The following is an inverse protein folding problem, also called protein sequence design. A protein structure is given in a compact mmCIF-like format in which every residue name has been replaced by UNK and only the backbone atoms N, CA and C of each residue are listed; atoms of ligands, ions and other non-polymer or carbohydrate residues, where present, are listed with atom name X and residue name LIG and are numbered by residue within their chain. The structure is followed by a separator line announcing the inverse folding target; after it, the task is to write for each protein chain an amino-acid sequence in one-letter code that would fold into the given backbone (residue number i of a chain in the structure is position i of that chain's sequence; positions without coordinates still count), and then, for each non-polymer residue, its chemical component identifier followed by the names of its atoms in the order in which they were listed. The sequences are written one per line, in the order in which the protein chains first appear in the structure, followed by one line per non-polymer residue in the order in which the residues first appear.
data_IF_549216301787
#
_entry.id   IF_549216301787
#
_cell.length_a   1.000
_cell.length_b   1.000
_cell.length_c   1.000
_cell.angle_alpha   90.00
_cell.angle_beta   90.00
_cell.angle_gamma   90.00
#
_symmetry.space_group_name_H-M   'P 1'
#
loop_
_entity.id
_entity.type
_entity.pdbx_description
1 polymer ?
#
# COMPACT_ATOMS: atom_id res chain seq x y z
N UNK A 1 -5.62 -19.13 0.30
CA UNK A 1 -5.14 -17.83 -0.39
C UNK A 1 -4.22 -17.66 0.45
N UNK A 2 -3.01 -17.04 0.07
CA UNK A 2 -1.75 -16.84 0.41
C UNK A 2 -2.08 -15.12 0.31
N UNK A 3 -0.76 -15.10 1.25
CA UNK A 3 -0.19 -13.55 0.88
C UNK A 3 0.27 -13.46 -0.70
N UNK A 4 1.22 -14.31 -0.88
CA UNK A 4 1.48 -14.60 -2.36
C UNK A 4 0.06 -14.22 -3.34
N UNK A 5 -1.08 -14.38 -3.01
CA UNK A 5 -1.98 -14.24 -3.90
C UNK A 5 -2.89 -12.77 -3.81
N UNK A 6 -2.49 -12.21 -2.61
CA UNK A 6 -2.88 -10.99 -2.35
C UNK A 6 -1.90 -10.31 -3.52
N UNK A 7 -0.76 -10.62 -3.19
CA UNK A 7 0.52 -9.63 -4.61
C UNK A 7 0.03 -9.94 -5.85
N UNK A 8 -0.31 -10.92 -6.27
CA UNK A 8 -0.18 -11.04 -7.38
C UNK A 8 -1.59 -10.28 -8.04
N UNK A 9 -2.64 -10.80 -7.00
CA UNK A 9 -3.86 -9.60 -7.38
C UNK A 9 -3.75 -7.91 -7.56
N UNK A 10 -2.92 -7.52 -6.78
CA UNK A 10 -2.66 -6.03 -6.88
C UNK A 10 -1.98 -6.00 -8.01
N UNK A 11 -0.85 -6.57 -8.61
CA UNK A 11 -0.12 -6.08 -9.55
C UNK A 11 -1.20 -6.43 -10.61
N UNK A 12 -1.92 -7.19 -10.55
CA UNK A 12 -2.60 -7.55 -11.85
C UNK A 12 -4.22 -6.04 -11.96
N UNK A 13 -4.07 -5.74 -11.06
CA UNK A 13 -5.10 -4.28 -11.20
C UNK A 13 -4.19 -3.02 -11.15
N UNK A 14 -3.03 -3.04 -10.52
CA UNK A 14 -1.74 -1.99 -11.33
C UNK A 14 -1.68 -2.10 -12.82
N UNK A 15 -1.55 -3.25 -12.86
CA UNK A 15 -1.39 -3.18 -14.79
C UNK A 15 -2.77 -3.02 -15.33
N UNK A 16 -3.55 -3.72 -14.79
CA UNK A 16 -4.68 -3.60 -15.74
C UNK A 16 -5.15 -1.96 -16.24
N UNK A 17 -4.70 -0.98 -15.17
CA UNK A 17 -5.15 0.98 -15.02
C UNK A 17 -3.67 0.94 -15.70
N UNK A 18 -3.31 0.34 -16.44
CA UNK A 18 -2.09 1.16 -17.07
C UNK A 18 -0.69 1.57 -17.05
N UNK A 19 -0.40 1.22 -15.41
CA UNK A 19 0.82 1.26 -14.94
C UNK A 19 1.95 -0.21 -15.40
N UNK A 20 3.14 0.40 -16.26
CA UNK A 20 4.11 -0.57 -16.66
C UNK A 20 4.93 -0.60 -15.56
N UNK A 21 5.64 -1.77 -15.44
CA UNK A 21 6.81 -1.92 -14.45
C UNK A 21 8.03 -1.23 -15.33
N UNK A 22 8.75 -0.24 -14.30
CA UNK A 22 10.14 -0.14 -14.93
C UNK A 22 10.28 0.88 -13.28
N UNK A 23 12.04 1.01 -13.62
CA UNK A 23 12.59 1.90 -12.60
C UNK A 23 12.83 3.37 -13.43
N UNK A 24 11.91 3.60 -13.83
CA UNK A 24 12.35 4.88 -14.42
C UNK A 24 11.72 6.22 -13.72
N UNK A 25 10.44 5.91 -12.87
CA UNK A 25 10.13 7.07 -12.15
C UNK A 25 8.76 7.85 -12.96
N UNK A 26 8.57 7.26 -13.83
CA UNK A 26 8.10 8.32 -15.05
C UNK A 26 6.69 8.15 -14.73
N UNK A 27 5.41 9.01 -15.28
CA UNK A 27 4.07 8.95 -14.84
C UNK A 27 3.47 7.38 -15.44
N UNK A 28 2.83 6.82 -15.12
CA UNK A 28 2.15 5.02 -15.21
C UNK A 28 2.97 4.49 -15.46
N UNK A 29 4.02 4.74 -14.07
CA UNK A 29 4.98 3.11 -14.10
C UNK A 29 4.68 2.74 -12.68
N UNK A 30 5.45 1.95 -12.18
CA UNK A 30 5.20 1.21 -10.73
C UNK A 30 6.80 0.29 -10.69
N UNK A 31 7.10 0.67 -9.07
CA UNK A 31 8.07 0.02 -9.08
C UNK A 31 8.14 -1.40 -8.01
N UNK A 32 8.59 -2.19 -7.99
CA UNK A 32 8.18 -3.73 -6.76
C UNK A 32 9.42 -3.46 -5.96
N UNK A 33 9.18 -3.71 -4.94
CA UNK A 33 10.04 -4.11 -3.89
C UNK A 33 11.00 -2.98 -3.50
N UNK A 34 10.65 -1.86 -2.95
CA UNK A 34 11.96 -0.60 -3.38
C UNK A 34 11.93 -0.76 -1.83
N UNK A 35 13.10 -0.84 -1.19
CA UNK A 35 14.02 -0.79 -0.13
C UNK A 35 13.91 0.97 0.40
N UNK A 36 13.68 1.15 1.64
CA UNK A 36 13.97 2.42 2.39
C UNK A 36 14.63 1.95 3.62
N UNK A 37 14.88 3.37 4.46
CA UNK A 37 15.48 3.48 5.88
C UNK A 37 14.67 2.94 6.67
N UNK A 38 14.45 1.53 7.39
CA UNK A 38 13.29 1.56 8.89
C UNK A 38 13.60 2.57 10.14
N UNK A 39 12.92 2.30 10.65
CA UNK A 39 12.81 2.97 11.85
C UNK A 39 14.34 2.84 12.95
N UNK A 40 14.27 1.10 12.21
CA UNK A 40 15.65 0.93 13.70
C UNK A 40 16.71 0.67 12.84
N UNK A 41 17.67 1.29 13.16
CA UNK A 41 18.96 1.38 12.70
C UNK A 41 19.23 0.20 11.77
N UNK A 42 20.17 0.38 10.98
CA UNK A 42 20.43 -0.03 10.05
C UNK A 42 20.20 -1.55 9.26
N UNK A 43 18.56 -1.31 9.38
CA UNK A 43 17.53 -2.52 8.69
C UNK A 43 16.93 -1.61 7.62
N UNK A 44 16.34 -2.15 6.88
CA UNK A 44 15.68 -1.80 5.76
C UNK A 44 14.11 -2.26 5.78
N UNK A 45 13.38 -1.37 5.53
CA UNK A 45 11.81 -2.16 4.99
C UNK A 45 11.89 -1.91 3.89
N UNK A 46 10.39 -2.73 3.12
CA UNK A 46 10.35 -2.64 1.68
C UNK A 46 8.55 -2.58 1.09
N UNK A 47 8.81 -1.12 0.43
CA UNK A 47 7.40 -0.91 -0.32
C UNK A 47 7.27 -2.07 -1.00
N UNK A 48 6.07 -2.91 -0.90
CA UNK A 48 5.80 -3.61 -2.00
C UNK A 48 6.01 -2.96 -3.57
N UNK A 49 5.11 -2.07 -3.37
CA UNK A 49 4.54 -1.36 -4.90
C UNK A 49 4.92 0.44 -4.54
N UNK A 50 5.51 0.88 -5.53
CA UNK A 50 5.60 2.80 -5.58
C UNK A 50 4.93 2.58 -7.10
N UNK A 51 3.84 3.45 -6.84
CA UNK A 51 3.34 3.93 -7.95
C UNK A 51 3.71 5.26 -8.35
N UNK A 52 3.77 5.69 -9.56
CA UNK A 52 3.99 7.11 -10.34
C UNK A 52 2.67 7.32 -10.91
N UNK A 53 2.33 8.57 -10.44
CA UNK A 53 1.53 9.40 -11.67
C UNK A 53 1.74 10.46 -12.34
N UNK A 54 0.96 11.42 -12.65
CA UNK A 54 1.85 12.23 -13.21
C UNK A 54 1.58 13.63 -11.87
N UNK A 55 1.28 13.39 -10.67
CA UNK A 55 1.66 14.26 -9.68
C UNK A 55 1.88 13.90 -8.33
N UNK A 56 1.94 12.42 -8.49
CA UNK A 56 1.84 12.15 -6.62
C UNK A 56 2.94 10.47 -7.00
N UNK A 57 3.64 9.97 -6.04
CA UNK A 57 4.25 8.57 -5.84
C UNK A 57 3.52 8.23 -4.70
N UNK A 58 2.85 6.58 -4.85
CA UNK A 58 1.70 6.16 -3.82
C UNK A 58 2.62 4.83 -3.51
N UNK A 59 3.24 5.15 -2.22
CA UNK A 59 3.41 3.61 -1.86
C UNK A 59 2.30 2.46 -1.47
N UNK A 60 2.11 1.12 -1.54
CA UNK A 60 1.37 0.34 -1.57
C UNK A 60 2.27 -0.63 -0.76
N UNK A 61 1.61 -1.05 0.32
CA UNK A 61 1.56 -2.28 0.92
C UNK A 61 0.94 -3.06 1.62
N UNK A 62 0.99 -4.47 1.23
CA UNK A 62 0.36 -5.57 1.60
C UNK A 62 -0.07 -5.85 2.41
N UNK A 63 -1.26 -6.63 3.36
CA UNK A 63 -0.88 -6.83 4.52
C UNK A 63 -2.13 -8.27 4.38
N UNK A 64 -1.19 -9.32 5.30
CA UNK A 64 -2.08 -10.36 5.10
C UNK A 64 -2.46 -10.58 6.67
N UNK A 65 -3.86 -10.77 7.00
CA UNK A 65 -4.61 -10.95 8.13
C UNK A 65 -5.14 -11.99 8.82
N UNK A 66 -4.89 -13.13 9.25
CA UNK A 66 -5.26 -13.88 10.11
C UNK A 66 -5.53 -14.48 11.20
N UNK A 67 -6.51 -15.21 11.78
CA UNK A 67 -6.82 -15.44 12.92
C UNK A 67 -5.54 -15.64 13.77
N UNK A 68 -5.40 -15.05 14.71
CA UNK A 68 -4.54 -15.23 15.91
C UNK A 68 -2.65 -14.77 15.53
N UNK A 69 -2.17 -14.41 16.19
CA UNK A 69 -0.27 -14.06 15.84
C UNK A 69 -0.02 -12.67 16.22
N UNK A 70 0.66 -12.46 16.01
CA UNK A 70 1.29 -10.94 16.43
C UNK A 70 1.06 -9.74 15.38
N UNK A 71 -0.34 -9.82 14.66
CA UNK A 71 -1.04 -8.81 13.76
C UNK A 71 -0.93 -7.77 14.21
N UNK A 72 -1.46 -7.45 15.20
CA UNK A 72 -1.66 -6.16 15.90
C UNK A 72 0.02 -5.35 16.04
N UNK A 73 0.58 -5.97 16.43
CA UNK A 73 2.05 -5.05 17.19
C UNK A 73 2.57 -4.55 15.21
N UNK A 74 2.29 -5.76 14.44
CA UNK A 74 2.58 -5.00 12.85
C UNK A 74 1.61 -3.94 12.63
N UNK A 75 0.57 -3.98 12.86
CA UNK A 75 -0.09 -2.45 12.67
C UNK A 75 0.58 -1.70 13.19
N UNK A 76 0.82 -1.58 14.37
CA UNK A 76 1.34 -0.45 14.94
C UNK A 76 2.66 0.10 14.76
N UNK A 77 3.67 -0.51 14.52
CA UNK A 77 4.94 -0.33 13.34
C UNK A 77 3.82 0.22 12.31
N UNK A 78 2.99 -0.22 11.17
CA UNK A 78 2.72 0.23 10.21
C UNK A 78 2.15 1.76 10.06
N UNK A 79 1.54 1.88 11.37
CA UNK A 79 1.24 3.20 11.50
C UNK A 79 2.50 4.26 11.55
N UNK A 80 3.31 3.91 12.36
CA UNK A 80 4.64 4.85 12.81
C UNK A 80 5.52 4.67 11.63
N UNK A 81 5.43 3.75 10.43
CA UNK A 81 6.08 3.72 9.29
C UNK A 81 5.39 4.90 8.44
N UNK A 82 4.34 4.28 7.74
CA UNK A 82 3.65 5.65 7.24
C UNK A 82 3.29 7.02 8.02
N UNK A 83 3.36 7.67 9.40
CA UNK A 83 4.04 8.48 9.50
C UNK A 83 5.05 9.22 9.41
N UNK A 84 6.16 8.46 8.60
CA UNK A 84 6.88 8.86 8.40
C UNK A 84 7.77 8.93 7.07
N UNK A 85 6.83 8.53 6.01
CA UNK A 85 7.09 8.21 4.82
C UNK A 85 7.36 9.46 3.74
N UNK A 86 8.19 9.24 3.53
CA UNK A 86 8.60 10.52 2.12
C UNK A 86 7.92 10.14 0.75
N UNK A 87 6.52 9.25 0.74
CA UNK A 87 5.89 9.81 -0.30
C UNK A 87 4.90 10.12 -0.43
N UNK A 88 4.06 10.48 -0.72
CA UNK A 88 3.06 11.70 -1.33
C UNK A 88 2.05 10.59 -0.66
N UNK A 89 1.62 9.18 -1.01
CA UNK A 89 0.27 8.64 0.06
C UNK A 89 0.74 7.06 0.48
N UNK A 90 0.69 6.60 0.99
CA UNK A 90 0.68 5.73 1.87
C UNK A 90 -0.43 4.34 2.06
N UNK A 91 -0.78 3.81 1.15
CA UNK A 91 -1.55 3.05 0.76
C UNK A 91 -1.33 1.63 1.72
N UNK A 92 -2.25 0.93 2.25
CA UNK A 92 -2.26 -0.52 2.69
C UNK A 92 -3.40 -0.93 2.69
N UNK A 93 -2.76 -2.24 1.15
CA UNK A 93 -4.25 -3.36 0.84
C UNK A 93 -3.88 -4.49 1.86
N UNK A 94 -5.30 -4.77 2.21
CA UNK A 94 -5.28 -5.94 3.86
C UNK A 94 -6.03 -6.74 2.81
N UNK A 95 -5.47 -8.08 2.85
CA UNK A 95 -6.35 -9.50 2.61
C UNK A 95 -6.61 -10.28 3.98
N UNK A 96 -7.31 -11.76 4.17
CA UNK A 96 -7.13 -12.61 4.60
C UNK A 96 -8.39 -12.80 5.30
N UNK A 97 -8.49 -13.53 6.50
CA UNK A 97 -9.90 -13.63 6.80
C UNK A 97 -10.81 -12.35 7.91
N UNK A 98 -11.91 -12.97 8.88
CA UNK A 98 -12.46 -11.62 9.37
C UNK A 98 -11.84 -11.04 10.31
N UNK A 99 -10.38 -10.96 10.06
CA UNK A 99 -9.46 -9.55 11.30
C UNK A 99 -9.53 -8.69 10.18
N UNK A 100 -9.63 -8.90 8.65
CA UNK A 100 -9.46 -7.76 7.37
C UNK A 100 -10.42 -6.50 8.04
N UNK A 101 -11.31 -6.80 8.15
CA UNK A 101 -12.10 -5.31 8.76
C UNK A 101 -11.75 -4.84 9.94
N UNK A 102 -11.04 -5.25 10.97
CA UNK A 102 -10.89 -4.85 12.20
C UNK A 102 -9.21 -4.01 11.87
N UNK A 103 -8.65 -4.20 11.12
CA UNK A 103 -7.52 -3.89 10.96
C UNK A 103 -7.61 -3.01 10.02
N UNK A 104 -8.31 -2.67 9.18
CA UNK A 104 -8.26 -1.55 8.19
C UNK A 104 -9.49 -0.84 9.22
N UNK A 105 -10.13 -0.86 9.84
CA UNK A 105 -10.61 0.16 10.60
C UNK A 105 -9.71 0.93 11.58
N UNK A 106 -8.90 0.09 12.69
CA UNK A 106 -7.87 0.16 13.02
C UNK A 106 -7.18 1.49 12.49
N UNK A 107 -6.51 1.14 11.46
CA UNK A 107 -5.18 1.94 10.88
C UNK A 107 -6.07 3.21 10.21
N UNK A 108 -7.33 2.71 9.54
CA UNK A 108 -7.76 4.59 8.95
C UNK A 108 -8.55 5.50 10.42
N UNK A 109 -8.06 4.75 11.04
CA UNK A 109 -8.58 5.55 12.78
C UNK A 109 -6.99 6.14 13.51
N UNK A 110 -5.95 6.15 12.48
CA UNK A 110 -5.05 6.69 13.31
C UNK A 110 -4.50 8.15 11.98
N UNK A 111 -5.33 8.87 11.64
CA UNK A 111 -5.09 9.81 10.90
C UNK A 111 -4.25 11.00 11.37
N UNK A 112 -4.46 10.83 12.74
CA UNK A 112 -3.50 12.12 13.68
C UNK A 112 -1.94 11.79 13.61
N UNK A 113 -1.82 10.33 13.63
CA UNK A 113 -0.79 10.36 13.47
C UNK A 113 -0.07 9.90 12.58
N UNK A 114 -1.05 9.50 11.32
CA UNK A 114 -0.29 8.78 9.88
C UNK A 114 -1.23 9.94 8.68
N UNK A 115 -1.35 11.08 8.85
CA UNK A 115 -2.28 11.30 7.39
C UNK A 115 -2.50 11.21 5.86
N UNK A 116 -1.09 10.35 5.72
CA UNK A 116 -1.31 9.65 4.40
C UNK A 116 -1.62 8.62 4.17
N UNK A 117 -1.52 7.96 5.46
CA UNK A 117 -2.40 6.30 5.10
C UNK A 117 -3.72 6.49 5.04
N UNK A 118 -3.93 5.34 4.40
CA UNK A 118 -5.43 4.70 3.89
C UNK A 118 -5.48 3.41 3.54
N UNK A 119 -5.95 2.25 4.43
CA UNK A 119 -6.45 1.47 4.81
C UNK A 119 -7.38 0.68 3.94
N UNK A 120 -7.40 -0.15 2.74
CA UNK A 120 -8.47 -1.05 2.09
C UNK A 120 -8.81 -2.63 1.43
N UNK A 121 -9.37 -2.81 1.50
CA UNK A 121 -9.52 -4.19 0.78
C UNK A 121 -9.07 -3.70 -1.18
N UNK A 122 -8.62 -5.23 -1.58
CA UNK A 122 -8.60 -5.19 -2.55
C UNK A 122 -9.60 -4.48 -3.82
N UNK A 123 -10.58 -4.55 -3.89
CA UNK A 123 -11.77 -3.83 -4.71
C UNK A 123 -11.43 -2.66 -4.70
N UNK A 124 -11.39 -2.21 -2.82
CA UNK A 124 -10.96 -0.56 -3.01
C UNK A 124 -9.98 -0.45 -3.77
N UNK A 125 -8.92 -1.08 -4.01
CA UNK A 125 -7.85 -0.34 -4.88
C UNK A 125 -8.25 0.10 -6.12
N UNK A 126 -9.06 -0.59 -6.81
CA UNK A 126 -9.41 -0.72 -7.96
C UNK A 126 -10.20 0.51 -8.05
N UNK A 127 -11.11 0.96 -7.33
CA UNK A 127 -11.87 2.27 -7.35
C UNK A 127 -10.68 3.33 -7.09
N UNK A 128 -10.03 3.21 -6.38
CA UNK A 128 -9.26 4.50 -6.02
C UNK A 128 -7.69 4.47 -8.14
N UNK A 129 -7.60 3.55 -8.41
CA UNK A 129 -7.06 3.67 -9.73
C UNK A 129 -7.76 3.96 -10.85
N UNK A 130 -9.15 3.51 -10.65
CA UNK A 130 -10.23 3.92 -11.92
C UNK A 130 -10.03 5.56 -11.35
N UNK A 131 -10.39 6.24 -10.43
CA UNK A 131 -11.00 7.53 -10.12
C UNK A 131 -9.43 8.43 -10.67
N UNK A 132 -7.87 8.04 -10.29
CA UNK A 132 -6.71 8.60 -10.59
C UNK A 132 -6.54 8.75 -12.03
N UNK A 133 -6.58 7.55 -12.73
CA UNK A 133 -6.67 7.12 -13.97
C UNK A 133 -7.64 8.14 -14.79
N UNK A 134 -8.68 8.12 -14.07
CA UNK A 134 -9.73 8.99 -14.98
C UNK A 134 -9.77 10.21 -15.12
N UNK A 135 -9.28 10.88 -13.73
CA UNK A 135 -8.60 12.27 -13.69
C UNK A 135 -7.69 12.72 -14.56
N UNK A 136 -6.53 11.52 -14.71
CA UNK A 136 -5.12 11.71 -15.65
C UNK A 136 -5.69 11.61 -16.95
N UNK A 137 -6.39 11.44 -17.41
CA UNK A 137 -6.96 11.15 -18.89
C UNK A 137 -7.88 12.49 -19.23
N UNK A 138 -8.64 13.38 -18.29
CA UNK A 138 -9.38 14.69 -18.76
C UNK A 138 -8.70 15.49 -19.31
#
# INVERSE_FOLDING_TARGET
MARADLLSDITNIVEGYGFLQSNDQTPFTYQRSVRYLSLIDEKNDTAHFVLHTTTERIQITAKWQEVGGTAIEKLGYTVLDAGRTAYDRYWVVCGGDELVTRAIDFLNGQVAQAPKLFAMEVHTLEDLLSEITADELV
#
